data_IF_750344436495
#
_entry.id   IF_750344436495
#
_cell.length_a   1.000
_cell.length_b   1.000
_cell.length_c   1.000
_cell.angle_alpha   90.00
_cell.angle_beta   90.00
_cell.angle_gamma   90.00
#
_symmetry.space_group_name_H-M   'P 1'
#
loop_
_entity.id
_entity.type
_entity.pdbx_description
1 polymer ?
#
# COMPACT_ATOMS: atom_id res chain seq x y z
N UNK A 1 25.94 84.03 0.62
CA UNK A 1 25.48 84.24 -0.82
C UNK A 1 24.95 83.08 -1.61
N UNK A 2 23.29 82.81 -1.45
CA UNK A 2 22.91 81.79 -2.71
C UNK A 2 23.10 80.55 -2.82
N UNK A 3 22.19 80.11 -1.90
CA UNK A 3 20.89 79.39 -2.92
C UNK A 3 20.82 78.62 -3.92
N UNK A 4 20.96 77.31 -4.00
CA UNK A 4 20.22 76.60 -5.01
C UNK A 4 21.31 75.74 -6.10
N UNK A 5 20.79 74.56 -5.62
CA UNK A 5 21.42 73.46 -6.74
C UNK A 5 20.22 72.34 -5.85
N UNK A 6 19.41 72.26 -6.29
CA UNK A 6 18.77 71.00 -6.55
C UNK A 6 19.19 69.56 -6.84
N UNK A 7 18.99 68.48 -7.35
CA UNK A 7 18.96 67.44 -7.66
C UNK A 7 20.48 66.57 -7.99
N UNK A 8 20.62 66.05 -6.56
CA UNK A 8 21.54 64.69 -6.29
C UNK A 8 21.05 63.45 -5.96
N UNK A 9 20.91 62.46 -6.41
CA UNK A 9 21.03 61.09 -6.11
C UNK A 9 20.42 60.62 -4.83
N UNK A 10 18.93 60.34 -5.37
CA UNK A 10 17.83 59.56 -5.05
C UNK A 10 16.98 58.99 -6.22
N UNK A 11 17.59 57.63 -7.08
CA UNK A 11 16.58 57.19 -7.31
C UNK A 11 17.47 55.84 -7.92
N UNK A 12 17.36 54.89 -7.17
CA UNK A 12 17.41 53.22 -6.96
C UNK A 12 16.57 52.46 -8.04
N UNK A 13 17.89 51.64 -8.72
CA UNK A 13 18.06 50.49 -9.47
C UNK A 13 16.40 49.76 -9.03
N UNK A 14 15.10 50.08 -9.08
CA UNK A 14 13.92 49.85 -9.65
C UNK A 14 13.11 49.52 -10.73
N UNK A 15 13.99 49.83 -11.67
CA UNK A 15 13.46 49.68 -13.39
C UNK A 15 13.93 48.72 -14.07
N UNK A 16 14.80 47.52 -13.73
CA UNK A 16 15.27 47.09 -14.81
C UNK A 16 15.41 45.47 -14.38
N UNK A 17 14.24 45.41 -13.73
CA UNK A 17 14.97 43.62 -13.30
C UNK A 17 13.41 42.73 -13.48
N UNK A 18 12.18 43.80 -13.92
CA UNK A 18 11.00 43.36 -14.34
C UNK A 18 10.77 42.27 -15.20
N UNK A 19 11.74 41.88 -16.55
CA UNK A 19 11.54 41.17 -17.61
C UNK A 19 12.51 40.08 -18.13
N UNK A 20 13.06 39.54 -17.04
CA UNK A 20 14.14 38.45 -17.00
C UNK A 20 13.68 37.23 -15.91
N UNK A 21 12.73 37.40 -14.79
CA UNK A 21 12.51 36.79 -13.85
C UNK A 21 11.48 35.71 -13.57
N UNK A 22 10.51 35.50 -14.93
CA UNK A 22 9.44 35.02 -15.15
C UNK A 22 9.38 33.93 -15.80
N UNK A 23 10.50 33.20 -16.54
CA UNK A 23 10.25 32.32 -17.03
C UNK A 23 10.79 31.11 -16.54
N UNK A 24 11.87 31.24 -15.46
CA UNK A 24 12.58 30.21 -14.98
C UNK A 24 11.89 29.46 -13.36
N UNK A 25 11.05 29.54 -12.75
CA UNK A 25 10.12 29.44 -11.70
C UNK A 25 8.82 28.81 -12.38
N UNK A 26 8.62 27.88 -13.57
CA UNK A 26 8.13 26.30 -13.89
C UNK A 26 8.86 25.15 -13.96
N UNK A 27 9.84 24.89 -13.43
CA UNK A 27 10.72 24.23 -13.39
C UNK A 27 11.35 23.19 -11.99
N UNK A 28 10.25 23.97 -10.94
CA UNK A 28 10.91 23.32 -9.78
C UNK A 28 10.34 22.37 -8.53
N UNK A 29 8.95 22.23 -9.20
CA UNK A 29 8.26 21.80 -8.28
C UNK A 29 7.15 20.49 -9.20
N UNK A 30 7.80 19.38 -9.64
CA UNK A 30 7.22 17.58 -9.76
C UNK A 30 8.03 16.92 -9.37
N UNK A 31 8.36 17.12 -7.79
CA UNK A 31 8.56 15.37 -7.51
C UNK A 31 7.85 15.58 -6.08
N UNK A 32 6.42 15.35 -6.12
CA UNK A 32 5.90 14.78 -5.07
C UNK A 32 5.14 13.77 -6.01
N UNK A 33 5.97 12.30 -6.03
CA UNK A 33 5.63 11.60 -6.67
C UNK A 33 4.47 11.19 -5.91
N UNK A 34 2.98 10.57 -6.71
CA UNK A 34 1.99 9.74 -6.28
C UNK A 34 2.43 8.27 -6.50
N UNK A 35 3.13 8.18 -5.47
CA UNK A 35 2.46 6.89 -4.89
C UNK A 35 0.89 6.70 -5.25
N UNK A 36 0.45 6.55 -6.38
CA UNK A 36 -1.27 6.33 -5.77
C UNK A 36 -1.70 4.83 -5.74
N UNK A 37 -1.62 4.11 -4.10
CA UNK A 37 -1.78 3.07 -4.31
C UNK A 37 -2.79 2.57 -5.30
N UNK A 38 -3.21 2.33 -6.18
CA UNK A 38 -4.21 1.82 -7.03
C UNK A 38 -5.24 0.67 -6.45
N UNK A 39 -6.62 1.04 -7.08
CA UNK A 39 -7.26 -0.42 -5.79
C UNK A 39 -6.88 -1.93 -6.56
N UNK A 40 -6.45 -2.20 -5.41
CA UNK A 40 -6.10 -3.97 -5.15
C UNK A 40 -4.97 -3.55 -4.42
N UNK A 41 -4.47 -3.16 -3.55
CA UNK A 41 -3.63 -2.95 -2.66
C UNK A 41 -4.29 -3.16 -1.34
N UNK A 42 -5.08 -4.19 -0.96
CA UNK A 42 -5.13 -4.46 -0.10
C UNK A 42 -3.81 -5.31 0.69
N UNK A 43 -3.43 -4.68 1.97
CA UNK A 43 -2.10 -5.23 2.13
C UNK A 43 -1.53 -6.34 1.75
N UNK A 44 -0.62 -6.98 1.26
CA UNK A 44 -0.34 -8.20 0.98
C UNK A 44 -0.17 -9.12 2.96
N UNK A 45 -0.26 -10.42 2.89
CA UNK A 45 -0.76 -11.08 4.14
C UNK A 45 0.27 -10.81 4.92
N UNK A 46 1.70 -10.71 4.39
CA UNK A 46 2.71 -10.72 5.41
C UNK A 46 2.87 -9.19 6.21
N UNK A 47 2.47 -8.40 5.80
CA UNK A 47 2.27 -6.72 5.93
C UNK A 47 1.24 -6.66 7.02
N UNK A 48 -0.27 -7.41 6.62
CA UNK A 48 -1.03 -7.27 7.70
C UNK A 48 -0.80 -8.41 9.40
N UNK A 49 -0.28 -9.34 8.80
CA UNK A 49 0.59 -9.40 10.22
C UNK A 49 1.52 -8.80 10.84
N UNK A 50 2.16 -8.26 10.34
CA UNK A 50 3.27 -7.21 10.38
C UNK A 50 2.67 -6.43 11.19
N UNK A 51 1.87 -5.70 10.87
CA UNK A 51 1.55 -4.18 11.44
C UNK A 51 0.66 -4.61 12.64
N UNK A 52 -0.02 -6.06 12.74
CA UNK A 52 -0.08 -7.10 13.70
C UNK A 52 1.06 -7.15 14.81
N UNK A 53 1.90 -6.58 14.52
CA UNK A 53 2.84 -7.18 15.52
C UNK A 53 3.33 -9.00 15.19
N UNK A 54 2.83 -9.48 14.33
CA UNK A 54 3.89 -10.80 14.35
C UNK A 54 4.87 -10.87 13.65
N UNK A 55 6.12 -11.41 14.49
CA UNK A 55 7.46 -11.33 13.75
C UNK A 55 7.87 -12.51 12.97
N UNK A 56 8.95 -12.62 11.45
CA UNK A 56 9.27 -13.31 10.87
C UNK A 56 8.71 -15.00 11.56
N UNK A 57 9.81 -14.81 12.39
CA UNK A 57 9.68 -16.14 13.30
C UNK A 57 8.57 -16.79 13.74
N UNK A 58 7.23 -16.62 13.81
CA UNK A 58 6.14 -16.55 14.11
C UNK A 58 5.58 -17.42 13.19
N UNK A 59 5.84 -17.32 11.75
CA UNK A 59 5.71 -18.26 10.88
C UNK A 59 7.10 -19.49 10.33
N UNK A 60 8.17 -18.49 10.38
CA UNK A 60 9.05 -19.75 9.78
C UNK A 60 10.17 -20.27 11.03
N UNK A 61 9.64 -19.37 11.80
CA UNK A 61 10.98 -20.03 13.06
C UNK A 61 12.21 -19.77 12.47
N UNK A 62 12.97 -20.27 12.45
CA UNK A 62 14.81 -20.22 12.11
C UNK A 62 14.96 -20.23 10.78
N UNK A 63 14.41 -20.88 9.70
CA UNK A 63 13.93 -21.41 8.51
C UNK A 63 13.09 -20.55 7.74
N UNK A 64 13.60 -19.00 7.56
CA UNK A 64 12.47 -18.03 6.80
C UNK A 64 12.38 -18.40 5.35
N UNK A 65 13.18 -19.35 4.50
CA UNK A 65 13.25 -20.05 3.39
C UNK A 65 12.56 -20.80 3.13
N UNK A 66 12.18 -21.54 4.60
CA UNK A 66 11.12 -23.12 4.58
C UNK A 66 9.59 -22.72 4.20
N UNK A 67 9.08 -23.50 3.16
CA UNK A 67 7.90 -22.90 3.03
C UNK A 67 6.99 -23.30 4.71
N UNK A 68 5.64 -22.41 5.18
CA UNK A 68 5.28 -22.54 6.22
C UNK A 68 4.27 -23.43 5.99
N UNK A 69 3.66 -24.58 7.08
CA UNK A 69 2.95 -25.75 7.04
C UNK A 69 1.52 -24.49 7.65
N UNK A 70 0.71 -25.53 6.81
CA UNK A 70 -0.75 -24.92 7.34
C UNK A 70 -1.19 -25.54 8.71
N UNK A 71 -0.23 -25.94 9.64
CA UNK A 71 -0.15 -26.06 11.19
C UNK A 71 -0.49 -24.52 11.95
N UNK A 72 0.64 -24.01 11.03
CA UNK A 72 1.05 -22.45 11.68
C UNK A 72 0.20 -21.67 11.87
N UNK A 73 -0.86 -22.08 10.58
CA UNK A 73 -1.70 -21.03 10.25
C UNK A 73 -3.35 -21.06 11.05
N UNK A 74 -3.37 -22.41 11.48
CA UNK A 74 -4.40 -22.84 12.47
C UNK A 74 -3.48 -22.91 13.84
N UNK A 75 -2.63 -22.69 14.30
CA UNK A 75 -2.54 -22.83 15.68
C UNK A 75 -2.96 -21.23 15.78
N UNK A 76 -3.49 -20.29 15.44
CA UNK A 76 -3.91 -19.08 15.50
C UNK A 76 -5.57 -18.32 15.01
N UNK A 77 -5.93 -19.58 13.60
CA UNK A 77 -6.41 -19.36 13.53
C UNK A 77 -7.56 -20.97 12.98
N UNK A 78 -7.77 -21.86 14.53
CA UNK A 78 -8.70 -22.76 14.49
C UNK A 78 -9.82 -22.66 13.73
N UNK A 79 -10.67 -22.21 13.93
CA UNK A 79 -12.37 -21.99 12.94
C UNK A 79 -12.14 -22.37 11.93
N UNK A 80 -11.44 -22.30 10.83
CA UNK A 80 -11.47 -21.94 9.09
C UNK A 80 -12.74 -22.35 8.84
N UNK A 81 -12.53 -23.86 9.16
CA UNK A 81 -13.63 -24.66 8.74
C UNK A 81 -15.24 -24.45 9.16
N UNK A 82 -15.46 -23.88 9.98
CA UNK A 82 -16.52 -23.35 10.50
C UNK A 82 -17.59 -22.16 9.56
N UNK A 83 -18.93 -22.60 9.28
CA UNK A 83 -19.42 -21.97 8.43
C UNK A 83 -19.39 -20.02 8.70
N UNK A 84 -19.33 -19.39 7.29
CA UNK A 84 -19.50 -17.86 7.54
C UNK A 84 -20.75 -17.34 8.71
N UNK A 85 -20.79 -16.77 9.73
CA UNK A 85 -21.79 -16.40 10.55
C UNK A 85 -22.82 -15.85 9.90
N UNK A 86 -22.36 -15.15 8.82
CA UNK A 86 -23.41 -14.15 8.23
C UNK A 86 -24.17 -14.96 7.28
N UNK A 87 -24.04 -16.79 7.34
CA UNK A 87 -25.42 -17.32 6.64
C UNK A 87 -25.40 -17.15 5.12
N UNK A 88 -24.20 -16.90 4.65
CA UNK A 88 -23.63 -16.81 3.37
C UNK A 88 -23.96 -18.67 3.10
N UNK A 89 -24.73 -19.04 1.74
CA UNK A 89 -24.63 -20.21 1.61
C UNK A 89 -23.06 -20.99 0.74
N UNK A 90 -22.09 -19.45 0.37
CA UNK A 90 -20.81 -19.86 -0.06
C UNK A 90 -19.71 -19.43 0.65
N UNK A 91 -19.66 -20.52 1.52
CA UNK A 91 -18.30 -20.55 2.37
C UNK A 91 -16.96 -20.63 1.54
N UNK A 92 -15.68 -20.29 1.35
CA UNK A 92 -14.58 -20.58 0.57
C UNK A 92 -13.83 -21.72 1.57
N UNK A 93 -14.02 -21.87 2.31
CA UNK A 93 -13.78 -22.75 3.61
C UNK A 93 -14.59 -24.08 3.96
N UNK A 94 -15.80 -24.29 2.99
CA UNK A 94 -16.51 -25.66 3.07
C UNK A 94 -16.72 -25.54 1.61
N UNK A 95 -16.55 -25.97 0.87
CA UNK A 95 -16.34 -26.00 -0.57
C UNK A 95 -16.24 -27.68 -0.88
N UNK A 96 -16.60 -27.34 -2.06
CA UNK A 96 -16.74 -29.07 -3.12
C UNK A 96 -15.56 -29.10 -3.02
N UNK A 97 -14.41 -28.12 -3.57
CA UNK A 97 -12.79 -28.52 -3.47
C UNK A 97 -12.12 -29.11 -2.08
N UNK A 98 -11.23 -30.21 -2.46
CA UNK A 98 -10.14 -30.36 -1.39
C UNK A 98 -9.63 -29.33 -0.83
N UNK A 99 -9.39 -29.08 0.26
CA UNK A 99 -8.70 -27.67 0.39
C UNK A 99 -8.04 -27.96 1.97
N UNK A 100 -6.45 -28.73 2.19
CA UNK A 100 -6.04 -29.10 3.56
C UNK A 100 -5.02 -27.58 3.88
N UNK A 101 -4.70 -26.93 3.04
CA UNK A 101 -3.55 -25.91 2.56
C UNK A 101 -4.01 -24.54 2.63
N UNK A 102 -3.82 -23.32 3.68
CA UNK A 102 -4.11 -22.18 3.51
C UNK A 102 -3.69 -21.51 2.83
N UNK A 103 -1.81 -21.75 2.38
CA UNK A 103 -1.22 -20.97 1.42
C UNK A 103 -1.42 -21.10 0.15
N UNK A 104 -2.81 -21.91 -0.17
CA UNK A 104 -3.00 -21.89 -1.82
C UNK A 104 -3.75 -20.78 -2.19
N UNK A 105 -4.44 -20.24 -1.33
CA UNK A 105 -5.51 -18.81 -1.60
C UNK A 105 -4.68 -17.80 -1.03
N UNK A 106 -4.42 -18.24 0.90
CA UNK A 106 -3.57 -16.93 1.55
C UNK A 106 -2.34 -17.10 1.17
N UNK A 107 -1.69 -15.29 -0.06
CA UNK A 107 -0.14 -15.61 -0.29
C UNK A 107 0.06 -14.75 0.77
N UNK A 108 1.66 -15.21 1.56
CA UNK A 108 2.19 -14.81 2.89
C UNK A 108 3.00 -13.21 1.92
N UNK A 109 3.91 -13.87 0.62
CA UNK A 109 4.51 -12.90 0.12
C UNK A 109 4.10 -12.05 -1.25
N UNK A 110 2.96 -12.38 -1.99
CA UNK A 110 2.37 -12.11 -2.89
C UNK A 110 0.95 -12.00 -2.67
N UNK A 111 0.30 -11.24 -3.80
CA UNK A 111 -1.10 -10.67 -4.13
C UNK A 111 -1.89 -12.74 -3.16
N UNK A 112 -2.84 -12.42 -2.80
CA UNK A 112 -3.77 -13.78 -2.54
C UNK A 112 -4.99 -13.81 -3.63
N UNK A 113 -5.17 -14.90 -3.59
CA UNK A 113 -5.67 -15.20 -4.98
C UNK A 113 -7.01 -16.25 -4.70
N UNK A 114 -8.58 -15.88 -5.07
CA UNK A 114 -9.67 -15.97 -4.85
C UNK A 114 -9.31 -17.14 -6.07
N UNK A 115 -9.05 -18.34 -5.98
CA UNK A 115 -9.17 -19.83 -6.77
C UNK A 115 -10.22 -20.29 -6.85
N UNK A 116 -11.69 -19.24 -6.17
CA UNK A 116 -13.12 -19.96 -6.43
C UNK A 116 -13.36 -19.13 -7.77
N UNK A 117 -12.59 -18.30 -8.42
CA UNK A 117 -13.07 -17.09 -9.13
C UNK A 117 -12.42 -17.81 -10.68
N UNK A 118 -11.84 -19.12 -10.62
CA UNK A 118 -11.38 -19.92 -11.57
C UNK A 118 -12.71 -20.20 -12.46
N UNK A 119 -13.68 -20.91 -11.41
CA UNK A 119 -14.95 -21.40 -12.04
C UNK A 119 -16.07 -20.85 -11.71
N UNK A 120 -16.16 -20.05 -10.60
CA UNK A 120 -17.11 -19.27 -10.10
C UNK A 120 -16.88 -17.58 -10.47
N UNK A 121 -17.89 -16.38 -10.12
CA UNK A 121 -17.24 -15.23 -9.91
C UNK A 121 -17.99 -14.94 -8.71
N UNK A 122 -17.34 -14.97 -7.35
CA UNK A 122 -17.31 -14.82 -6.20
C UNK A 122 -16.59 -13.26 -5.99
N UNK A 123 -16.94 -12.45 -5.18
CA UNK A 123 -16.12 -11.21 -4.14
C UNK A 123 -15.74 -11.74 -3.14
N UNK A 124 -14.83 -12.66 -2.61
CA UNK A 124 -14.52 -13.29 -1.86
C UNK A 124 -13.63 -12.35 -1.38
N UNK A 125 -13.27 -11.76 0.16
CA UNK A 125 -12.46 -10.62 0.10
C UNK A 125 -11.45 -11.55 1.08
N UNK A 126 -10.23 -11.92 0.89
CA UNK A 126 -9.54 -12.73 1.57
C UNK A 126 -8.65 -12.08 2.52
N UNK A 127 -8.85 -11.96 4.43
CA UNK A 127 -8.57 -11.13 5.62
C UNK A 127 -7.51 -12.04 5.19
#
# INVERSE_FOLDING_TARGET
>A
MKSGCLIARKLGWAGALCLAGALLIMLASSDAAWSQGGPGAEGLLEQVHRDAGITCARCHGEKPSEPVPTAVCAGCHPNVKEPSPSGDLHNPHDSHMPFPDCSSCHHAHKPSENQCNNCHNFEFKMR
#
